data_IF_688219878043
#
_entry.id   IF_688219878043
#
_cell.length_a   1.000
_cell.length_b   1.000
_cell.length_c   1.000
_cell.angle_alpha   90.00
_cell.angle_beta   90.00
_cell.angle_gamma   90.00
#
_symmetry.space_group_name_H-M   'P 1'
#
loop_
_entity.id
_entity.type
_entity.pdbx_description
1 polymer ?
#
# COMPACT_ATOMS: atom_id res chain seq x y z
N UNK A 1 -4.02 -37.02 0.34
CA UNK A 1 -4.56 -36.27 -0.63
C UNK A 1 -4.85 -34.78 0.54
N UNK A 2 -3.26 -33.96 0.53
CA UNK A 2 -2.80 -33.02 0.74
C UNK A 2 -3.55 -31.87 0.38
N UNK A 3 -4.49 -31.12 0.64
CA UNK A 3 -5.77 -29.98 0.62
C UNK A 3 -4.19 -28.83 -0.09
N UNK A 4 -5.03 -27.96 -1.62
CA UNK A 4 -3.76 -27.43 -1.66
C UNK A 4 -3.33 -26.04 -1.02
N UNK A 5 -2.30 -25.54 -0.66
CA UNK A 5 -1.81 -24.22 -0.24
C UNK A 5 -3.34 -22.80 -0.19
N UNK A 6 -4.16 -22.71 -0.09
CA UNK A 6 -4.98 -22.26 -0.11
C UNK A 6 -4.43 -21.21 0.56
N UNK A 7 -3.85 -19.51 0.00
CA UNK A 7 -3.54 -18.66 1.13
C UNK A 7 -4.85 -17.75 1.59
N UNK A 8 -4.88 -16.92 2.35
CA UNK A 8 -5.75 -16.77 3.27
C UNK A 8 -5.04 -14.95 3.62
N UNK A 9 -6.22 -14.49 2.94
CA UNK A 9 -6.33 -13.04 3.19
C UNK A 9 -5.81 -12.73 4.96
N UNK A 10 -4.39 -12.07 5.30
CA UNK A 10 -4.62 -11.81 6.49
C UNK A 10 -5.68 -10.87 7.15
N UNK A 11 -6.24 -9.58 6.31
CA UNK A 11 -6.77 -8.58 6.60
C UNK A 11 -8.92 -9.49 6.60
N UNK A 12 -8.53 -10.40 6.37
CA UNK A 12 -10.34 -10.92 6.41
C UNK A 12 -10.51 -12.33 6.67
N UNK A 13 -9.42 -12.91 6.28
CA UNK A 13 -9.12 -14.37 6.51
C UNK A 13 -10.08 -14.87 6.14
N UNK A 14 -10.32 -14.92 4.85
CA UNK A 14 -11.13 -15.50 3.68
C UNK A 14 -9.71 -15.70 2.48
N UNK A 15 -9.85 -17.04 1.90
CA UNK A 15 -9.34 -17.60 1.22
C UNK A 15 -9.20 -16.61 -0.24
N UNK A 16 -7.86 -16.65 -0.73
CA UNK A 16 -7.10 -15.63 -2.03
C UNK A 16 -7.34 -16.24 -2.77
N UNK A 17 -7.45 -16.36 -3.81
CA UNK A 17 -7.25 -16.35 -5.61
C UNK A 17 -6.45 -15.60 -5.93
N UNK A 18 -5.76 -16.27 -7.20
CA UNK A 18 -4.07 -15.57 -7.73
C UNK A 18 -5.06 -14.47 -8.20
N UNK A 19 -6.04 -14.33 -8.69
CA UNK A 19 -6.14 -13.44 -9.86
C UNK A 19 -6.30 -11.61 -8.70
N UNK A 20 -6.77 -12.14 -7.41
CA UNK A 20 -6.53 -11.04 -6.60
C UNK A 20 -5.70 -10.87 -5.24
N UNK A 21 -4.66 -12.16 -6.19
CA UNK A 21 -3.38 -12.17 -4.75
C UNK A 21 -2.77 -10.81 -4.73
N UNK A 22 -2.66 -10.45 -3.75
CA UNK A 22 -1.73 -9.54 -3.06
C UNK A 22 -0.39 -10.02 -2.20
N UNK A 23 0.73 -10.73 -2.83
CA UNK A 23 1.74 -10.93 -1.88
C UNK A 23 2.36 -9.82 -1.21
N UNK A 24 2.51 -9.57 -0.09
CA UNK A 24 3.96 -8.65 0.49
C UNK A 24 4.49 -9.75 1.22
N UNK A 25 5.61 -9.06 1.47
CA UNK A 25 6.89 -10.06 2.14
C UNK A 25 6.65 -10.80 3.40
N UNK A 26 5.45 -10.56 3.77
CA UNK A 26 4.99 -11.49 5.28
C UNK A 26 4.01 -11.66 5.29
N UNK A 27 2.48 -11.59 4.65
CA UNK A 27 1.36 -12.07 4.01
C UNK A 27 0.67 -11.93 3.09
N UNK A 28 -0.02 -12.31 2.67
CA UNK A 28 -0.85 -12.20 1.68
C UNK A 28 -2.49 -11.84 1.87
N UNK A 29 -2.70 -10.41 0.96
CA UNK A 29 -4.27 -10.35 0.76
C UNK A 29 -4.73 -10.28 -0.49
N UNK A 30 -5.91 -9.64 -0.64
CA UNK A 30 -6.89 -9.65 -1.81
C UNK A 30 -6.53 -8.54 -2.06
N UNK A 31 -6.61 -8.05 -3.54
CA UNK A 31 -6.70 -6.43 -3.85
C UNK A 31 -7.83 -5.54 -3.30
N UNK A 32 -8.79 -5.79 -3.28
CA UNK A 32 -9.92 -5.28 -2.12
C UNK A 32 -9.92 -5.22 -0.71
N UNK A 33 -9.05 -6.14 -0.06
CA UNK A 33 -8.62 -5.90 1.01
C UNK A 33 -7.53 -5.34 1.56
N UNK A 34 -6.49 -5.06 0.47
CA UNK A 34 -5.68 -4.10 0.49
C UNK A 34 -5.49 -3.01 0.62
N UNK A 35 -6.27 -2.10 1.78
CA UNK A 35 -6.43 -0.82 1.86
C UNK A 35 -6.15 -0.18 3.16
N UNK A 36 -5.65 1.49 2.91
CA UNK A 36 -4.92 2.39 3.59
C UNK A 36 -5.91 2.15 5.27
N UNK A 37 -5.70 2.12 6.05
CA UNK A 37 -6.23 2.24 7.44
C UNK A 37 -7.11 3.40 8.14
N UNK A 38 -6.70 4.71 7.60
CA UNK A 38 -6.98 6.01 7.65
C UNK A 38 -7.68 6.25 6.80
N UNK A 39 -8.13 5.89 5.70
CA UNK A 39 -8.74 6.37 4.48
C UNK A 39 -9.98 5.56 3.50
N UNK A 40 -9.37 4.16 3.95
CA UNK A 40 -9.86 3.10 4.17
C UNK A 40 -10.09 2.52 2.05
N UNK A 41 -8.96 3.66 1.59
CA UNK A 41 -8.46 3.42 -0.02
C UNK A 41 -7.78 2.24 -0.32
N UNK A 42 -7.93 1.70 -1.32
CA UNK A 42 -7.32 0.09 -1.86
C UNK A 42 -6.21 1.14 -2.35
N UNK A 43 -5.55 0.14 -2.07
CA UNK A 43 -3.95 0.43 -2.56
C UNK A 43 -3.32 -0.35 -3.60
N UNK A 44 -1.74 -0.34 -4.12
CA UNK A 44 -0.86 -1.83 -5.33
C UNK A 44 -0.51 -1.31 -4.49
N UNK A 45 0.19 -2.62 -4.44
CA UNK A 45 1.89 -3.11 -4.57
C UNK A 45 2.92 -1.66 -5.14
N UNK A 46 2.40 -1.17 -5.62
CA UNK A 46 3.69 -0.32 -6.32
C UNK A 46 3.17 1.22 -5.25
N UNK A 47 2.40 1.36 -4.53
CA UNK A 47 1.54 2.89 -3.87
C UNK A 47 1.75 2.67 -2.50
N UNK A 48 2.14 1.75 -1.96
CA UNK A 48 1.48 1.37 -0.19
C UNK A 48 2.45 1.40 0.49
N UNK A 49 2.29 1.28 1.68
CA UNK A 49 3.22 1.72 2.96
C UNK A 49 3.18 0.80 4.38
N UNK A 50 3.23 -0.28 4.93
CA UNK A 50 2.82 -0.74 5.90
C UNK A 50 3.75 -0.67 7.20
N UNK A 51 2.96 -0.25 8.50
CA UNK A 51 3.84 0.02 9.22
C UNK A 51 2.98 -0.75 10.16
N UNK A 52 4.16 -0.97 11.33
CA UNK A 52 3.08 -2.49 12.27
C UNK A 52 1.98 -3.05 12.60
N UNK A 53 2.04 -3.95 11.02
CA UNK A 53 0.92 -4.40 10.78
C UNK A 53 -0.10 -3.61 10.04
N UNK A 54 -0.32 -2.78 9.75
CA UNK A 54 -1.23 -1.96 9.32
C UNK A 54 -0.29 -1.15 7.54
N UNK A 55 -1.69 -0.62 6.81
CA UNK A 55 -1.57 -0.38 5.62
C UNK A 55 -2.04 0.85 5.42
N UNK A 56 -0.94 1.78 4.53
CA UNK A 56 -1.40 3.36 4.82
C UNK A 56 -1.19 4.07 3.53
N UNK A 57 -1.69 4.90 2.84
CA UNK A 57 -1.40 5.31 1.72
C UNK A 57 0.11 6.52 1.42
N UNK A 58 0.49 6.51 0.19
CA UNK A 58 2.07 7.92 0.89
C UNK A 58 1.48 8.76 1.28
N UNK A 59 0.30 9.79 0.91
CA UNK A 59 0.14 10.85 1.65
C UNK A 59 -0.39 10.81 3.10
N UNK A 60 -0.85 9.50 3.67
CA UNK A 60 -1.52 9.21 5.16
C UNK A 60 0.11 8.84 6.18
N UNK A 61 0.92 7.73 5.38
CA UNK A 61 1.87 7.62 5.86
C UNK A 61 3.20 8.42 5.69
N UNK A 62 3.16 9.65 5.36
CA UNK A 62 3.88 10.70 5.30
C UNK A 62 3.32 11.55 6.30
N UNK A 63 1.99 12.05 6.51
CA UNK A 63 1.39 12.78 8.01
C UNK A 63 1.68 11.76 9.19
N UNK A 64 1.51 10.51 9.06
CA UNK A 64 1.83 9.80 10.41
C UNK A 64 3.24 9.95 10.53
N UNK A 65 4.16 9.64 10.02
CA UNK A 65 6.01 10.21 9.69
C UNK A 65 5.94 11.36 10.54
N UNK A 66 5.38 12.46 9.56
CA UNK A 66 5.74 13.69 9.78
C UNK A 66 5.07 13.62 11.43
N UNK A 67 4.05 13.73 12.00
CA UNK A 67 3.85 13.52 13.59
C UNK A 67 4.52 12.92 14.22
N UNK A 68 5.83 11.90 13.84
CA UNK A 68 6.04 11.30 14.97
C UNK A 68 7.69 10.95 14.94
N UNK A 69 8.30 11.46 13.73
CA UNK A 69 9.91 12.02 13.66
C UNK A 69 10.09 12.60 11.95
N UNK A 70 10.61 13.74 12.25
CA UNK A 70 10.76 14.25 11.13
C UNK A 70 11.70 14.04 9.96
N UNK A 71 10.62 14.09 8.37
CA UNK A 71 11.44 13.45 7.36
C UNK A 71 10.82 14.69 6.15
N UNK A 72 11.45 15.18 6.41
CA UNK A 72 12.12 16.55 5.38
C UNK A 72 13.20 16.47 5.08
N UNK A 73 13.16 15.37 3.62
CA UNK A 73 14.02 14.95 3.28
C UNK A 73 13.66 14.15 1.92
N UNK A 74 13.31 12.95 1.81
CA UNK A 74 13.05 11.58 1.58
C UNK A 74 12.40 11.22 0.00
N UNK A 75 11.56 11.87 -0.50
CA UNK A 75 10.57 11.45 -1.35
C UNK A 75 10.73 12.93 -2.48
N UNK A 76 11.66 12.37 -3.57
CA UNK A 76 11.63 13.65 -4.62
C UNK A 76 10.72 14.20 -5.01
N UNK A 77 10.04 15.75 -5.00
CA UNK A 77 9.39 15.98 -5.54
C UNK A 77 10.07 16.31 -6.98
N UNK A 78 10.17 15.47 -8.15
CA UNK A 78 10.25 16.07 -9.15
C UNK A 78 9.18 16.34 -9.48
N UNK A 79 8.80 17.80 -9.66
CA UNK A 79 7.72 18.55 -9.86
C UNK A 79 7.92 18.59 -11.26
N UNK A 80 6.90 17.74 -11.94
CA UNK A 80 6.99 17.65 -13.61
C UNK A 80 5.53 19.16 -13.61
N UNK A 81 6.43 20.28 -13.52
CA UNK A 81 5.32 21.27 -13.76
C UNK A 81 6.60 22.71 -14.41
N UNK A 82 6.44 22.35 -15.76
CA UNK A 82 6.19 23.68 -16.67
C UNK A 82 6.23 23.06 -18.34
N UNK A 83 4.55 23.18 -18.29
CA UNK A 83 3.95 24.73 -19.26
C UNK A 83 4.26 24.92 -19.92
N UNK A 84 3.78 24.49 -21.33
CA UNK A 84 3.88 25.32 -22.55
C UNK A 84 3.94 26.42 -22.44
N UNK A 85 5.02 26.60 -23.17
CA UNK A 85 4.75 28.46 -24.52
C UNK A 85 6.15 28.68 -24.95
N UNK A 86 4.83 29.91 -26.01
CA UNK A 86 6.49 29.75 -27.06
C UNK A 86 7.35 30.61 -27.52
N UNK A 87 8.10 30.76 -28.83
CA UNK A 87 8.75 31.46 -29.11
C UNK A 87 8.96 31.31 -30.37
#
# INVERSE_FOLDING_TARGET
FKTPPMEKCRACGKTVYAMEKIATDHDTFHKSCFKCDQCKKVLSLGTFAGIHDKLYCKPHFKQLFQSKGNYDEGFGHSQAKSKWAPK
#
